data_IF_144666447814
#
_entry.id   IF_144666447814
#
_cell.length_a   1.000
_cell.length_b   1.000
_cell.length_c   1.000
_cell.angle_alpha   90.00
_cell.angle_beta   90.00
_cell.angle_gamma   90.00
#
_symmetry.space_group_name_H-M   'P 1'
#
loop_
_entity.id
_entity.type
_entity.pdbx_description
1 polymer ?
#
# COMPACT_ATOMS: atom_id res chain seq x y z
N UNK A 1 -5.18 -8.09 -19.89
CA UNK A 1 -6.37 -7.67 -20.19
C UNK A 1 -6.35 -6.75 -21.09
N UNK A 2 -6.31 -6.96 -22.55
CA UNK A 2 -5.61 -5.47 -23.24
C UNK A 2 -6.79 -3.99 -22.96
N UNK A 3 -7.64 -4.24 -22.87
CA UNK A 3 -8.89 -3.20 -22.55
C UNK A 3 -8.88 -2.35 -21.36
N UNK A 4 -9.28 -3.16 -20.38
CA UNK A 4 -9.28 -2.91 -18.66
C UNK A 4 -7.73 -2.54 -18.48
N UNK A 5 -6.54 -3.26 -18.45
CA UNK A 5 -5.53 -2.93 -17.97
C UNK A 5 -4.96 -1.54 -18.57
N UNK A 6 -5.22 -1.54 -20.08
CA UNK A 6 -4.86 -0.38 -21.33
C UNK A 6 -5.64 1.12 -20.80
N UNK A 7 -6.84 1.07 -20.06
CA UNK A 7 -7.59 1.96 -19.77
C UNK A 7 -6.76 2.73 -18.11
N UNK A 8 -6.56 1.25 -17.62
CA UNK A 8 -5.69 1.99 -16.14
C UNK A 8 -4.48 2.34 -16.28
N UNK A 9 -3.67 2.16 -17.47
CA UNK A 9 -2.52 3.13 -17.78
C UNK A 9 -2.27 4.40 -18.58
N UNK A 10 -3.48 4.11 -19.07
CA UNK A 10 -3.63 5.41 -19.76
C UNK A 10 -4.09 6.58 -18.85
N UNK A 11 -5.18 6.51 -17.82
CA UNK A 11 -5.26 7.12 -16.20
C UNK A 11 -3.88 7.50 -15.49
N UNK A 12 -3.08 6.11 -15.31
CA UNK A 12 -2.03 6.88 -14.92
C UNK A 12 -0.76 7.77 -15.20
N UNK A 13 -0.83 7.59 -17.05
CA UNK A 13 0.15 8.35 -17.68
C UNK A 13 -0.14 9.69 -17.88
N UNK A 14 -2.07 10.23 -17.82
CA UNK A 14 -3.09 11.11 -17.66
C UNK A 14 -2.55 11.88 -16.18
N UNK A 15 -2.19 11.05 -14.95
CA UNK A 15 -1.90 11.93 -13.82
C UNK A 15 -0.19 12.22 -13.43
N UNK A 16 0.65 11.02 -14.10
CA UNK A 16 1.49 11.49 -14.63
C UNK A 16 2.02 13.22 -14.87
N UNK A 17 1.66 13.82 -15.99
CA UNK A 17 1.73 14.60 -16.69
C UNK A 17 1.49 15.78 -15.08
N UNK A 18 1.52 15.51 -14.49
CA UNK A 18 0.26 16.43 -13.08
C UNK A 18 1.77 16.54 -12.41
N UNK A 19 2.47 15.48 -12.09
CA UNK A 19 3.80 15.09 -11.41
C UNK A 19 4.99 15.12 -12.20
N UNK A 20 5.16 15.99 -12.90
CA UNK A 20 7.11 15.13 -13.23
C UNK A 20 7.82 14.89 -12.25
N UNK A 21 8.08 15.66 -11.39
CA UNK A 21 9.18 14.93 -10.39
C UNK A 21 9.35 13.81 -10.21
N UNK A 22 8.03 12.85 -10.34
CA UNK A 22 7.83 11.30 -10.06
C UNK A 22 8.29 10.85 -11.20
N UNK A 23 9.44 10.27 -11.02
CA UNK A 23 9.55 9.01 -12.07
C UNK A 23 8.82 8.00 -12.18
N UNK A 24 7.92 8.16 -13.46
CA UNK A 24 7.45 6.90 -13.58
C UNK A 24 7.94 6.11 -14.74
N UNK A 25 7.46 4.49 -14.37
CA UNK A 25 8.09 3.46 -15.00
C UNK A 25 6.78 2.02 -14.90
N UNK A 26 6.50 1.54 -16.15
CA UNK A 26 5.33 0.73 -16.45
C UNK A 26 6.13 -1.16 -16.24
N UNK A 27 6.02 -1.86 -15.74
CA UNK A 27 6.65 -3.10 -15.72
C UNK A 27 5.06 -3.99 -15.62
N UNK A 28 5.29 -5.47 -16.70
CA UNK A 28 4.79 -6.41 -16.60
C UNK A 28 4.22 -7.03 -15.20
N UNK A 29 3.40 -7.53 -15.03
CA UNK A 29 2.81 -7.93 -13.97
C UNK A 29 3.81 -9.62 -13.59
N UNK A 30 4.09 -10.61 -14.53
CA UNK A 30 5.09 -11.81 -14.40
C UNK A 30 6.79 -11.23 -13.97
N UNK A 31 7.17 -9.95 -14.81
CA UNK A 31 8.67 -9.49 -14.43
C UNK A 31 8.26 -8.72 -13.20
N UNK A 32 7.65 -8.31 -12.61
CA UNK A 32 6.95 -7.54 -11.55
C UNK A 32 7.87 -8.26 -10.27
N UNK A 33 6.76 -9.52 -10.63
CA UNK A 33 6.89 -10.45 -9.08
C UNK A 33 8.27 -11.34 -9.16
N UNK A 34 9.14 -11.50 -10.82
CA UNK A 34 10.20 -12.15 -10.57
C UNK A 34 11.33 -11.07 -9.83
N UNK A 35 11.15 -9.55 -10.54
CA UNK A 35 12.09 -8.73 -10.04
C UNK A 35 11.52 -8.81 -8.48
N UNK A 36 10.49 -8.44 -7.98
CA UNK A 36 10.49 -8.32 -6.19
C UNK A 36 11.11 -9.50 -5.63
N UNK A 37 10.97 -10.72 -6.09
CA UNK A 37 11.98 -12.09 -5.18
C UNK A 37 13.66 -11.72 -6.10
N UNK A 38 13.56 -11.29 -6.95
CA UNK A 38 15.09 -11.15 -6.99
C UNK A 38 15.82 -10.33 -6.34
N UNK A 39 15.38 -9.16 -6.11
CA UNK A 39 15.75 -7.69 -6.05
C UNK A 39 14.49 -6.62 -5.40
N UNK A 40 13.74 -6.72 -4.10
CA UNK A 40 13.07 -5.86 -4.38
C UNK A 40 13.64 -4.66 -3.82
N UNK A 41 14.17 -4.23 -3.36
CA UNK A 41 15.18 -2.52 -3.10
C UNK A 41 15.35 -1.88 -4.53
N UNK A 42 15.09 -2.21 -6.03
CA UNK A 42 14.65 -1.80 -7.15
C UNK A 42 13.41 -0.80 -7.31
N UNK A 43 12.22 -1.43 -5.94
CA UNK A 43 10.86 -0.85 -5.99
C UNK A 43 10.72 0.70 -4.61
N UNK A 44 10.24 1.06 -5.14
CA UNK A 44 9.63 1.92 -4.00
C UNK A 44 8.31 2.24 -3.81
N UNK A 45 7.81 2.83 -5.14
CA UNK A 45 5.79 3.00 -4.95
C UNK A 45 5.36 1.79 -6.56
N UNK A 46 4.65 1.25 -5.46
CA UNK A 46 3.42 0.42 -7.02
C UNK A 46 2.47 0.70 -7.23
N UNK A 47 1.84 0.93 -8.08
CA UNK A 47 0.24 1.31 -8.16
C UNK A 47 -0.55 0.02 -9.18
N UNK A 48 -1.44 -0.56 -9.09
CA UNK A 48 -2.00 -1.45 -9.97
C UNK A 48 -3.78 -1.81 -9.79
N UNK A 49 -4.16 -2.60 -10.35
CA UNK A 49 -6.05 -2.85 -9.90
C UNK A 49 -5.94 -3.98 -9.06
N UNK A 50 -7.08 -3.96 -8.06
CA UNK A 50 -7.19 -4.83 -7.14
C UNK A 50 -6.54 -5.95 -6.63
N UNK A 51 -6.86 -6.56 -7.83
CA UNK A 51 -6.54 -8.44 -7.77
C UNK A 51 -5.32 -8.09 -7.96
N UNK A 52 -4.53 -7.36 -8.68
CA UNK A 52 -3.15 -7.35 -8.49
C UNK A 52 -2.10 -6.94 -7.21
N UNK A 53 -2.88 -6.11 -6.53
CA UNK A 53 -2.79 -5.56 -5.39
C UNK A 53 -2.53 -6.66 -4.16
N UNK A 54 -3.59 -7.04 -4.31
CA UNK A 54 -3.52 -8.51 -3.18
C UNK A 54 -2.83 -8.95 -2.88
N UNK A 55 -2.58 -9.60 -4.52
CA UNK A 55 -0.96 -10.78 -4.89
C UNK A 55 0.19 -9.85 -4.18
N UNK A 56 0.54 -9.16 -4.92
CA UNK A 56 1.99 -8.38 -4.57
C UNK A 56 1.95 -8.21 -3.64
N UNK A 57 0.97 -7.39 -2.67
CA UNK A 57 1.32 -7.11 -1.20
C UNK A 57 1.24 -8.46 -0.02
N UNK A 58 0.51 -9.37 -0.76
CA UNK A 58 0.61 -10.47 0.16
C UNK A 58 2.49 -11.38 -0.24
N UNK A 59 2.88 -11.13 -1.94
CA UNK A 59 4.64 -11.37 -1.82
C UNK A 59 5.35 -10.68 -1.07
N UNK A 60 4.88 -9.36 -0.95
CA UNK A 60 5.58 -8.34 -0.10
C UNK A 60 5.93 -8.57 1.20
N UNK A 61 4.91 -8.84 1.68
CA UNK A 61 4.53 -9.48 3.23
C UNK A 61 5.06 -10.02 3.81
N UNK A 62 5.73 -11.63 2.69
CA UNK A 62 6.06 -12.79 2.57
C UNK A 62 8.28 -12.51 3.09
N UNK A 63 8.35 -11.32 2.28
CA UNK A 63 9.69 -10.94 2.08
C UNK A 63 10.49 -10.54 3.73
N UNK A 64 9.03 -9.93 4.48
CA UNK A 64 9.75 -9.39 5.53
C UNK A 64 9.41 -10.06 6.33
N UNK A 65 8.92 -11.21 6.40
CA UNK A 65 8.79 -12.24 7.50
C UNK A 65 7.02 -12.50 7.89
N UNK A 66 6.25 -11.82 6.76
CA UNK A 66 4.51 -12.64 7.05
C UNK A 66 3.95 -11.40 7.19
N UNK A 67 2.13 -11.53 6.89
CA UNK A 67 1.53 -10.50 7.53
C UNK A 67 1.10 -10.61 8.68
N UNK A 68 1.65 -11.08 9.84
CA UNK A 68 1.80 -10.36 10.97
C UNK A 68 2.24 -9.61 11.32
N UNK A 69 3.60 -8.83 10.28
CA UNK A 69 4.04 -7.65 10.48
C UNK A 69 3.62 -6.46 9.65
N UNK A 70 2.71 -6.86 8.60
CA UNK A 70 2.49 -6.07 8.06
C UNK A 70 1.19 -4.89 8.31
N UNK A 71 1.66 -3.92 8.15
CA UNK A 71 0.50 -2.35 8.13
C UNK A 71 -0.09 -2.52 7.26
N UNK A 72 -1.64 -2.08 7.38
CA UNK A 72 -2.64 -1.53 5.70
C UNK A 72 -2.75 -0.31 6.36
N UNK A 73 -3.63 0.70 5.32
CA UNK A 73 -4.02 1.45 5.17
C UNK A 73 -5.56 2.14 3.90
N UNK A 74 -7.07 1.70 4.22
CA UNK A 74 -7.48 2.27 3.09
C UNK A 74 -7.98 3.82 3.56
N UNK A 75 -7.72 4.22 2.46
CA UNK A 75 -8.19 5.59 2.19
C UNK A 75 -9.24 6.03 1.46
N UNK A 76 -10.32 6.78 2.03
CA UNK A 76 -11.53 7.31 1.29
C UNK A 76 -11.63 8.37 1.25
N UNK A 77 -12.68 8.98 0.58
CA UNK A 77 -13.03 10.82 0.15
C UNK A 77 -13.50 11.11 1.38
N UNK A 78 -13.70 12.63 1.39
CA UNK A 78 -14.28 13.29 2.83
C UNK A 78 -13.18 12.84 4.51
N UNK A 79 -12.22 12.30 4.13
CA UNK A 79 -11.34 12.37 5.08
C UNK A 79 -11.41 11.43 6.23
N UNK A 80 -12.27 10.09 4.87
CA UNK A 80 -12.22 8.87 5.70
C UNK A 80 -11.06 7.90 5.32
N UNK A 81 -10.35 7.32 6.47
CA UNK A 81 -9.26 6.12 6.50
C UNK A 81 -9.51 4.63 7.60
N UNK A 82 -9.23 4.27 7.46
CA UNK A 82 -9.69 2.44 8.28
C UNK A 82 -8.13 1.95 8.09
N UNK A 83 -7.30 1.90 9.12
CA UNK A 83 -5.78 1.15 9.62
C UNK A 83 -6.78 -0.43 10.18
N UNK A 84 -6.13 -1.40 9.53
CA UNK A 84 -6.33 -2.77 9.89
C UNK A 84 -4.94 -3.41 9.98
N UNK A 85 -5.13 -4.86 10.21
CA UNK A 85 -3.95 -5.66 10.32
C UNK A 85 -4.04 -6.44 9.18
N UNK A 86 -3.17 -6.42 8.19
CA UNK A 86 -3.42 -7.50 6.68
C UNK A 86 -3.33 -8.94 7.07
N UNK A 87 -3.18 -9.30 8.30
CA UNK A 87 -3.51 -10.29 8.24
C UNK A 87 -5.47 -11.26 8.80
N UNK A 88 -5.43 -12.25 8.74
CA UNK A 88 -7.03 -12.86 9.04
C UNK A 88 -7.34 -13.29 10.18
N UNK A 89 -8.44 -13.70 10.53
CA UNK A 89 -8.96 -13.58 12.36
C UNK A 89 -8.28 -14.68 12.43
N UNK A 90 -7.30 -15.86 12.08
CA UNK A 90 -6.48 -17.10 12.89
C UNK A 90 -7.29 -17.31 14.09
N UNK A 91 -8.54 -17.83 13.74
CA UNK A 91 -9.55 -19.10 14.31
C UNK A 91 -8.69 -19.83 15.16
N UNK A 92 -7.63 -20.40 14.70
CA UNK A 92 -7.19 -21.82 15.00
C UNK A 92 -6.13 -21.36 16.61
N UNK A 93 -5.53 -20.02 16.62
CA UNK A 93 -5.32 -19.29 17.61
C UNK A 93 -6.01 -18.67 18.58
N UNK A 94 -7.04 -18.55 18.12
CA UNK A 94 -7.81 -17.08 19.18
C UNK A 94 -8.59 -18.00 20.13
N UNK A 95 -8.05 -16.63 21.13
CA UNK A 95 -8.02 -16.94 23.06
C UNK A 95 -7.12 -17.45 23.61
N UNK A 96 -5.69 -18.11 22.56
CA UNK A 96 -5.21 -18.92 23.38
C UNK A 96 -4.01 -17.66 23.73
N UNK A 97 -3.79 -16.58 23.29
CA UNK A 97 -2.75 -15.66 23.92
C UNK A 97 -1.89 -16.03 22.83
N UNK A 98 -1.75 -15.71 21.92
CA UNK A 98 -0.35 -16.56 20.72
C UNK A 98 -0.30 -15.50 19.77
N UNK A 99 -1.45 -14.33 19.31
CA UNK A 99 -1.33 -13.55 17.98
C UNK A 99 -0.46 -12.63 18.44
N UNK A 100 0.16 -12.05 17.03
CA UNK A 100 1.11 -10.98 17.16
C UNK A 100 0.62 -10.03 16.59
N UNK A 101 0.31 -8.70 17.47
CA UNK A 101 -0.21 -7.56 17.42
C UNK A 101 0.62 -6.33 16.58
N UNK A 102 1.95 -6.70 16.29
CA UNK A 102 2.49 -5.77 15.33
C UNK A 102 2.03 -5.23 14.38
N UNK A 103 1.27 -6.32 13.33
CA UNK A 103 0.55 -5.70 12.25
C UNK A 103 -0.27 -4.16 12.72
N UNK A 104 -1.50 -4.61 13.41
CA UNK A 104 -2.34 -3.82 14.09
C UNK A 104 -1.31 -2.46 15.10
N UNK A 105 -0.83 -2.58 15.61
CA UNK A 105 0.22 -1.47 15.95
C UNK A 105 0.66 -0.78 14.63
N UNK A 106 1.18 -1.29 13.76
CA UNK A 106 2.27 -0.80 13.05
C UNK A 106 1.09 0.22 12.21
N UNK A 107 -0.23 -0.35 11.79
CA UNK A 107 -1.43 0.21 11.01
C UNK A 107 -1.78 1.90 11.72
N UNK A 108 -1.76 1.50 13.04
CA UNK A 108 -2.68 2.29 13.94
C UNK A 108 -0.94 3.44 14.11
N UNK A 109 0.48 3.38 13.95
CA UNK A 109 1.32 4.19 13.88
C UNK A 109 1.15 4.95 12.14
N UNK A 110 0.92 4.28 11.14
CA UNK A 110 0.62 4.48 9.81
C UNK A 110 -0.36 5.72 9.50
N UNK A 111 -1.50 5.08 10.21
CA UNK A 111 -2.65 6.63 10.34
C UNK A 111 -2.59 7.65 11.13
N UNK A 112 -1.86 7.57 11.98
CA UNK A 112 -1.38 8.73 13.10
C UNK A 112 -0.17 9.58 12.55
N UNK A 113 0.47 8.82 11.32
CA UNK A 113 1.60 9.61 10.52
C UNK A 113 0.92 10.23 9.39
N UNK A 114 -0.22 9.68 8.50
CA UNK A 114 -0.66 10.09 7.59
C UNK A 114 -1.66 11.79 8.09
N UNK A 115 -2.39 11.06 9.66
CA UNK A 115 -3.29 12.38 10.24
C UNK A 115 -2.16 13.74 10.60
N UNK A 116 -1.20 13.68 11.21
CA UNK A 116 -0.45 14.55 11.56
C UNK A 116 0.28 15.36 10.04
N UNK A 117 0.63 14.28 9.54
CA UNK A 117 1.27 15.04 7.77
C UNK A 117 0.22 15.87 7.00
N UNK A 118 -1.20 15.66 7.72
CA UNK A 118 -2.14 16.43 7.13
C UNK A 118 -2.73 17.45 7.45
N UNK A 119 -2.65 17.23 8.94
CA UNK A 119 -2.72 18.80 10.05
C UNK A 119 -1.59 19.66 9.25
N UNK A 120 -0.10 19.43 9.16
CA UNK A 120 0.35 19.92 8.98
C UNK A 120 0.63 20.94 7.48
N UNK A 121 -0.11 20.07 6.55
CA UNK A 121 -0.13 20.27 5.44
C UNK A 121 -1.20 21.97 5.42
N UNK A 122 -2.57 21.66 6.30
CA UNK A 122 -3.66 22.71 6.38
C UNK A 122 -2.91 23.84 6.78
N UNK A 123 -1.84 23.62 8.45
CA UNK A 123 -1.82 24.92 8.58
C UNK A 123 -0.31 25.64 7.86
N UNK A 124 0.46 24.98 6.99
CA UNK A 124 1.06 25.46 5.85
C UNK A 124 0.43 26.56 4.79
N UNK A 125 -0.98 26.08 4.46
CA UNK A 125 -2.00 26.46 3.78
C UNK A 125 -2.67 27.75 4.53
N UNK A 126 -2.40 28.12 5.62
CA UNK A 126 -3.45 29.30 6.39
C UNK A 126 -2.61 30.44 6.11
N UNK A 127 -3.47 31.57 5.95
CA UNK A 127 -2.89 32.64 5.82
C UNK A 127 -2.58 33.34 7.18
N UNK A 128 -1.60 34.03 7.36
CA UNK A 128 -1.12 34.46 8.66
C UNK A 128 -1.81 35.34 9.14
#
# INVERSE_FOLDING_TARGET
MQKADGLFLKCCREVTEKYPEIKYEEVVIDNCCMMLVKNPALFDVLVMPNLYGDIISDLCAGLIGGLGLTPSCNIGEGGIALAEAVHGSAPDIAGKNLANSAALLLSAVTICVIWISTIKLIESRMPS
#
